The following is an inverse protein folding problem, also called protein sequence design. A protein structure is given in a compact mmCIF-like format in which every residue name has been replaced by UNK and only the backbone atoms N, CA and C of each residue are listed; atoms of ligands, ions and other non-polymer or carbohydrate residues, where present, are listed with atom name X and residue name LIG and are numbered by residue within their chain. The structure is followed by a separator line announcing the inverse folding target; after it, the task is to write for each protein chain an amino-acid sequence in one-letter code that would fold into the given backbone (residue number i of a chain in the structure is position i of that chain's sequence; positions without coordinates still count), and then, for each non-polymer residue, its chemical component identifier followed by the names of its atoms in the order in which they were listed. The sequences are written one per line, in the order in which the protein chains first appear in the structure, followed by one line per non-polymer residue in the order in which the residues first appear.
data_IF_321818483529
#
_entry.id   IF_321818483529
#
_cell.length_a   1.000
_cell.length_b   1.000
_cell.length_c   1.000
_cell.angle_alpha   90.00
_cell.angle_beta   90.00
_cell.angle_gamma   90.00
#
_symmetry.space_group_name_H-M   'P 1'
#
loop_
_entity.id
_entity.type
_entity.pdbx_description
1 polymer ?
#
# COMPACT_ATOMS: atom_id res chain seq x y z
N UNK A 1 -3.98 -6.15 14.01
CA UNK A 1 -3.48 -7.50 12.79
C UNK A 1 -4.97 -8.39 12.50
N UNK A 2 -5.68 -9.03 13.10
CA UNK A 2 -6.88 -9.70 12.80
C UNK A 2 -7.29 -8.63 12.24
N UNK A 3 -7.93 -7.51 11.95
CA UNK A 3 -8.82 -6.59 12.02
C UNK A 3 -8.13 -6.25 10.80
N UNK A 4 -6.40 -5.70 10.70
CA UNK A 4 -6.27 -5.27 8.96
C UNK A 4 -6.18 -6.24 7.93
N UNK A 5 -5.64 -7.58 8.58
CA UNK A 5 -6.41 -8.68 7.54
C UNK A 5 -7.36 -8.88 6.84
N UNK A 6 -8.58 -9.10 7.85
CA UNK A 6 -9.86 -8.71 7.07
C UNK A 6 -10.11 -8.07 5.92
N UNK A 7 -9.45 -6.87 6.31
CA UNK A 7 -10.05 -5.70 5.88
C UNK A 7 -8.59 -5.75 4.50
N UNK A 8 -7.79 -6.24 4.65
CA UNK A 8 -6.90 -6.11 3.38
C UNK A 8 -7.73 -7.09 2.29
N UNK A 9 -8.03 -8.39 2.57
CA UNK A 9 -8.94 -9.54 1.71
C UNK A 9 -10.22 -8.52 1.17
N UNK A 10 -11.09 -7.70 2.46
CA UNK A 10 -11.90 -7.58 1.66
C UNK A 10 -11.69 -6.07 0.36
N UNK A 11 -10.72 -5.71 0.66
CA UNK A 11 -10.12 -4.34 0.20
C UNK A 11 -9.03 -4.83 -1.53
N UNK A 12 -8.83 -6.35 -1.30
CA UNK A 12 -8.15 -7.03 -2.44
C UNK A 12 -9.34 -7.69 -3.29
N UNK A 13 -10.61 -7.92 -2.41
CA UNK A 13 -11.67 -8.56 -3.36
C UNK A 13 -11.93 -7.66 -4.02
N UNK A 14 -12.44 -5.94 -3.27
CA UNK A 14 -13.13 -4.88 -3.79
C UNK A 14 -12.34 -4.22 -5.26
N UNK A 15 -10.56 -4.74 -4.83
CA UNK A 15 -9.77 -3.91 -5.94
C UNK A 15 -10.00 -4.60 -7.20
N UNK A 16 -10.45 -5.88 -6.77
CA UNK A 16 -10.47 -7.48 -8.22
C UNK A 16 -11.81 -7.11 -8.95
N UNK A 17 -12.72 -6.88 -8.13
CA UNK A 17 -14.12 -6.77 -8.73
C UNK A 17 -13.83 -5.56 -9.81
N UNK A 18 -13.93 -4.07 -9.22
CA UNK A 18 -13.74 -3.10 -9.76
C UNK A 18 -12.89 -3.07 -10.78
N UNK A 19 -11.08 -3.68 -11.30
CA UNK A 19 -10.67 -3.76 -11.60
C UNK A 19 -11.31 -4.33 -12.81
N UNK A 20 -12.32 -5.86 -13.08
CA UNK A 20 -12.38 -6.81 -13.79
C UNK A 20 -13.87 -6.02 -14.25
N UNK A 21 -15.26 -4.64 -13.72
CA UNK A 21 -15.96 -4.31 -14.08
C UNK A 21 -15.43 -3.16 -15.11
N UNK A 22 -14.39 -2.12 -14.92
CA UNK A 22 -13.87 -1.06 -15.33
C UNK A 22 -12.86 -1.57 -16.64
N UNK A 23 -12.28 -2.60 -16.35
CA UNK A 23 -11.43 -3.23 -17.47
C UNK A 23 -10.13 -2.55 -17.44
N UNK A 24 -9.43 -2.38 -16.35
CA UNK A 24 -8.38 -1.36 -15.74
C UNK A 24 -7.64 -2.57 -15.33
N UNK A 25 -6.75 -2.75 -14.97
CA UNK A 25 -5.24 -3.63 -14.67
C UNK A 25 -5.24 -3.64 -12.53
N UNK A 26 -5.43 -4.56 -12.07
CA UNK A 26 -5.41 -4.79 -11.01
C UNK A 26 -3.53 -4.65 -10.41
N UNK A 27 -3.27 -3.07 -9.82
CA UNK A 27 -2.17 -3.22 -9.22
C UNK A 27 -2.07 -3.29 -7.92
N UNK A 28 -1.04 -4.43 -7.18
CA UNK A 28 -1.08 -4.59 -5.68
C UNK A 28 0.12 -3.61 -5.38
N UNK A 29 0.45 -2.76 -4.81
CA UNK A 29 1.34 -2.34 -3.87
C UNK A 29 2.04 -3.07 -2.33
N UNK A 30 2.72 -3.81 -2.52
CA UNK A 30 2.37 -4.94 -1.44
C UNK A 30 3.65 -5.93 -1.11
N UNK A 31 3.44 -6.74 -0.09
CA UNK A 31 4.33 -7.92 -0.05
C UNK A 31 3.56 -9.14 0.35
N UNK A 32 2.67 -9.82 -0.98
CA UNK A 32 2.05 -10.79 -0.80
C UNK A 32 2.88 -12.29 -0.25
N UNK A 33 4.20 -12.06 -0.95
CA UNK A 33 4.91 -12.93 -0.90
C UNK A 33 5.50 -13.61 0.17
N UNK A 34 5.71 -12.35 1.05
CA UNK A 34 6.40 -12.68 2.57
C UNK A 34 7.91 -11.98 3.10
N UNK A 35 8.03 -10.67 3.39
CA UNK A 35 8.95 -9.96 3.65
C UNK A 35 9.13 -10.17 5.25
N UNK A 36 10.33 -11.35 5.23
CA UNK A 36 11.84 -11.57 6.11
C UNK A 36 11.37 -11.66 6.99
N UNK A 37 10.39 -11.11 8.25
CA UNK A 37 9.90 -11.37 9.54
C UNK A 37 8.96 -12.36 10.08
N UNK A 38 7.65 -12.72 9.35
CA UNK A 38 7.06 -13.46 9.48
C UNK A 38 6.63 -14.34 8.88
N UNK A 39 7.65 -15.01 8.20
CA UNK A 39 7.48 -16.75 7.43
C UNK A 39 6.48 -17.40 8.26
N UNK A 40 6.35 -17.58 9.67
CA UNK A 40 5.67 -18.47 10.36
C UNK A 40 3.74 -17.78 10.82
N UNK A 41 3.71 -16.43 10.63
CA UNK A 41 2.26 -16.17 10.28
C UNK A 41 2.18 -15.63 9.21
N UNK A 42 3.01 -15.29 8.11
CA UNK A 42 2.16 -14.66 6.32
C UNK A 42 1.84 -16.67 5.74
N UNK A 43 2.45 -17.26 6.64
CA UNK A 43 1.77 -18.95 5.76
C UNK A 43 0.76 -19.31 6.20
N UNK A 44 -0.29 -18.57 6.89
CA UNK A 44 -1.54 -19.27 7.69
C UNK A 44 -2.38 -18.05 7.22
N UNK A 45 -1.95 -16.90 7.04
CA UNK A 45 -2.89 -15.68 7.30
C UNK A 45 -2.77 -14.65 6.10
N UNK A 46 -1.95 -14.79 5.28
CA UNK A 46 -1.45 -13.62 4.37
C UNK A 46 -1.45 -13.99 3.02
N UNK A 47 -2.45 -14.46 2.40
CA UNK A 47 -2.14 -15.18 0.89
C UNK A 47 -3.65 -14.18 0.51
N UNK A 48 -3.28 -12.55 0.57
CA UNK A 48 -4.45 -11.77 0.03
C UNK A 48 -4.14 -11.66 -1.81
N UNK A 49 -3.78 -12.66 -2.38
CA UNK A 49 -3.22 -12.53 -3.71
C UNK A 49 -2.47 -11.73 -4.24
N UNK A 50 -2.31 -12.05 -5.62
CA UNK A 50 -1.35 -10.85 -6.60
C UNK A 50 -2.10 -10.17 -7.83
N UNK A 51 -1.95 -9.31 -7.88
CA UNK A 51 -2.41 -8.33 -9.03
C UNK A 51 -1.95 -8.76 -10.35
N UNK A 52 -2.56 -8.10 -11.53
CA UNK A 52 -1.75 -8.42 -13.02
C UNK A 52 -0.44 -7.36 -12.63
N UNK A 53 -0.08 -6.61 -11.87
CA UNK A 53 1.03 -5.91 -11.48
C UNK A 53 0.73 -6.34 -10.10
N UNK A 54 2.07 -6.51 -9.25
CA UNK A 54 2.44 -6.53 -7.36
C UNK A 54 3.95 -6.23 -7.36
N UNK A 55 3.74 -4.75 -7.08
CA UNK A 55 5.16 -4.12 -6.74
C UNK A 55 5.58 -4.29 -5.83
N UNK A 56 6.47 -5.12 -4.98
CA UNK A 56 7.05 -5.89 -3.57
C UNK A 56 8.27 -5.29 -3.26
N UNK A 57 8.59 -4.88 -2.15
CA UNK A 57 10.22 -4.04 -1.77
C UNK A 57 11.59 -5.40 -1.42
N UNK A 58 10.55 -6.14 -1.47
CA UNK A 58 11.62 -7.60 -1.85
C UNK A 58 11.49 -8.29 -2.40
N UNK A 59 10.75 -8.59 -3.74
CA UNK A 59 10.42 -9.23 -4.22
C UNK A 59 10.57 -10.61 -4.38
N UNK A 60 9.73 -11.23 -4.94
CA UNK A 60 9.33 -13.30 -5.09
C UNK A 60 9.42 -13.74 -6.87
N UNK A 61 9.19 -14.60 -7.07
CA UNK A 61 9.47 -15.18 -8.73
C UNK A 61 8.04 -14.53 -9.30
N UNK A 62 7.44 -14.69 -8.54
CA UNK A 62 5.94 -13.76 -9.12
C UNK A 62 5.85 -12.22 -9.30
N UNK A 63 6.21 -11.53 -8.47
CA UNK A 63 6.57 -10.02 -8.52
C UNK A 63 7.34 -9.14 -8.92
N UNK A 64 6.78 -7.83 -9.44
CA UNK A 64 7.75 -7.02 -10.17
C UNK A 64 8.70 -6.53 -9.05
N UNK A 65 9.89 -6.12 -8.80
CA UNK A 65 10.47 -5.94 -8.12
C UNK A 65 10.41 -4.37 -8.38
N UNK A 66 10.20 -3.30 -7.54
CA UNK A 66 10.19 -2.18 -7.98
C UNK A 66 10.26 -1.41 -6.71
N UNK A 67 11.33 -0.09 -6.32
CA UNK A 67 11.29 0.72 -4.86
C UNK A 67 10.41 1.71 -5.18
N UNK A 68 9.40 2.08 -4.43
CA UNK A 68 8.30 3.00 -4.42
C UNK A 68 8.73 4.39 -4.69
N UNK A 69 9.93 4.61 -3.93
CA UNK A 69 10.61 5.62 -4.17
C UNK A 69 11.48 6.03 -5.55
N UNK A 70 11.24 4.90 -6.13
CA UNK A 70 11.98 5.47 -7.62
C UNK A 70 10.79 5.94 -8.62
N UNK A 71 10.88 7.47 -8.73
CA UNK A 71 10.31 8.12 -9.79
C UNK A 71 10.47 7.76 -10.99
N UNK A 72 11.35 7.36 -11.49
CA UNK A 72 11.70 7.15 -13.36
C UNK A 72 10.59 5.86 -13.30
N UNK A 73 11.15 4.74 -12.20
CA UNK A 73 10.20 3.59 -12.29
C UNK A 73 8.47 3.85 -12.26
N UNK A 74 7.92 4.35 -11.50
CA UNK A 74 6.75 4.91 -11.79
C UNK A 74 6.29 5.55 -13.37
N UNK A 75 7.10 6.38 -13.61
CA UNK A 75 7.00 6.78 -14.87
C UNK A 75 6.49 5.71 -16.50
N UNK A 76 7.10 4.53 -16.14
CA UNK A 76 6.83 3.68 -17.01
C UNK A 76 5.15 2.94 -16.83
N UNK A 77 4.51 3.71 -15.84
CA UNK A 77 2.93 2.96 -15.80
C UNK A 77 2.00 4.50 -16.45
N UNK A 78 1.20 4.03 -17.48
CA UNK A 78 0.17 4.84 -18.08
C UNK A 78 -0.97 5.16 -17.30
N UNK A 79 -1.25 6.79 -17.67
CA UNK A 79 -2.01 7.28 -16.41
C UNK A 79 -3.42 6.58 -16.88
N UNK A 80 -3.97 6.55 -15.50
CA UNK A 80 -5.19 5.93 -15.26
C UNK A 80 -5.51 4.28 -16.12
N UNK A 81 -4.92 3.72 -15.97
CA UNK A 81 -4.55 2.38 -16.75
C UNK A 81 -4.65 1.45 -15.47
N UNK A 82 -4.88 1.29 -14.34
CA UNK A 82 -5.03 0.48 -12.70
C UNK A 82 -6.14 1.35 -12.02
N UNK A 83 -5.98 0.17 -11.20
CA UNK A 83 -6.80 0.09 -10.02
C UNK A 83 -5.68 0.13 -9.11
N UNK A 84 -5.37 0.21 -7.99
CA UNK A 84 -4.41 0.39 -7.07
C UNK A 84 -4.92 -0.39 -5.78
N UNK A 85 -4.46 -1.62 -5.19
CA UNK A 85 -4.70 -1.94 -3.83
C UNK A 85 -3.28 -1.83 -2.94
N UNK A 86 -3.33 -1.31 -1.93
CA UNK A 86 -2.11 -1.19 -1.26
C UNK A 86 -2.14 -1.45 0.68
N UNK A 87 -0.98 -2.72 0.55
CA UNK A 87 -1.27 -3.56 1.96
C UNK A 87 -0.19 -3.21 2.90
N UNK A 88 0.41 -2.35 3.06
CA UNK A 88 1.84 -1.53 4.07
C UNK A 88 2.52 -0.85 3.47
N UNK A 89 3.39 -1.45 2.11
CA UNK A 89 4.47 -0.75 1.75
C UNK A 89 4.67 0.53 1.61
N UNK A 90 3.44 1.14 1.68
CA UNK A 90 3.59 3.19 1.99
C UNK A 90 4.15 3.64 2.99
N UNK A 91 4.72 2.53 3.98
CA UNK A 91 5.41 3.22 5.26
C UNK A 91 6.30 3.38 4.71
N UNK A 92 6.92 3.01 3.79
CA UNK A 92 8.78 2.36 3.21
C UNK A 92 9.07 3.90 2.51
N UNK A 93 7.67 4.41 2.07
CA UNK A 93 8.31 6.22 1.46
C UNK A 93 8.56 7.02 1.80
N UNK A 94 9.67 7.41 1.55
CA UNK A 94 10.74 8.63 1.22
C UNK A 94 9.64 10.40 1.54
N UNK A 95 9.04 10.09 0.82
CA UNK A 95 7.88 11.24 0.47
C UNK A 95 6.77 11.00 -0.25
N UNK A 96 5.87 10.79 0.70
CA UNK A 96 4.79 10.13 1.03
C UNK A 96 3.63 10.70 -0.34
N UNK A 97 4.04 12.03 -0.29
CA UNK A 97 3.18 13.06 -1.22
C UNK A 97 2.92 12.82 -2.71
N UNK A 98 4.85 12.45 -2.98
CA UNK A 98 5.19 11.80 -4.21
C UNK A 98 4.33 10.75 -4.53
N UNK A 99 4.66 9.84 -3.89
CA UNK A 99 4.08 8.49 -3.84
C UNK A 99 2.66 8.46 -4.28
N UNK A 100 2.25 9.30 -3.68
CA UNK A 100 0.32 9.01 -3.58
C UNK A 100 0.06 9.85 -5.13
N UNK A 101 0.95 11.09 -5.68
CA UNK A 101 0.54 11.91 -6.95
C UNK A 101 0.85 10.27 -7.97
N UNK A 102 1.86 10.23 -8.23
CA UNK A 102 1.76 8.93 -8.86
C UNK A 102 0.94 7.39 -9.03
N UNK A 103 0.30 7.63 -7.76
CA UNK A 103 -0.39 6.76 -7.33
C UNK A 103 -1.63 7.31 -8.12
N UNK A 104 -2.26 7.99 -7.36
CA UNK A 104 -3.23 8.96 -8.19
C UNK A 104 -3.17 8.65 -9.53
N UNK A 105 -2.13 9.57 -10.33
CA UNK A 105 -1.86 9.48 -11.95
C UNK A 105 -2.24 8.06 -12.66
N UNK A 106 -1.68 6.94 -12.12
CA UNK A 106 -1.91 5.91 -12.73
C UNK A 106 -3.22 5.00 -12.52
N UNK A 107 -3.78 5.34 -11.38
CA UNK A 107 -5.08 4.93 -10.95
C UNK A 107 -6.42 5.83 -11.06
N UNK A 108 -6.18 6.95 -11.98
CA UNK A 108 -7.19 8.07 -12.25
C UNK A 108 -7.80 8.27 -11.15
N UNK A 109 -7.79 7.56 -9.64
CA UNK A 109 -8.53 7.86 -8.24
C UNK A 109 -9.05 6.77 -8.01
N UNK A 110 -9.05 5.99 -8.33
CA UNK A 110 -9.40 4.09 -7.91
C UNK A 110 -8.31 3.64 -7.29
N UNK A 111 -8.47 3.95 -5.72
CA UNK A 111 -7.27 3.25 -4.82
C UNK A 111 -7.83 2.97 -3.65
N UNK A 112 -7.66 2.23 -2.96
CA UNK A 112 -7.69 1.31 -2.03
C UNK A 112 -6.16 1.00 -0.39
N UNK A 113 -6.68 1.34 0.44
CA UNK A 113 -5.40 1.17 1.38
C UNK A 113 -5.98 0.23 2.49
N UNK A 114 -5.57 -0.75 2.35
CA UNK A 114 -5.63 -1.52 4.14
C UNK A 114 -4.76 -0.82 5.04
N UNK A 115 -3.60 0.00 4.86
CA UNK A 115 -2.89 0.52 5.38
C UNK A 115 -1.81 -0.11 6.17
N UNK A 116 -0.81 0.47 6.99
CA UNK A 116 -0.02 -0.94 7.94
C UNK A 116 -0.77 -0.89 9.67
N UNK A 117 0.47 -1.72 10.30
CA UNK A 117 0.23 -2.00 11.60
C UNK A 117 0.08 -0.22 11.73
N UNK A 118 -0.69 -0.11 13.05
CA UNK A 118 -0.69 1.31 13.79
C UNK A 118 -1.12 0.79 15.75
N UNK A 119 -1.41 2.46 15.83
CA UNK A 119 -1.51 2.06 17.32
C UNK A 119 -0.33 2.59 18.52
N UNK A 120 -0.96 2.67 19.57
CA UNK A 120 0.47 3.44 20.30
C UNK A 120 2.00 2.81 20.60
N UNK A 121 1.63 1.28 20.74
CA UNK A 121 3.10 0.21 21.15
C UNK A 121 3.73 0.32 19.34
N UNK A 122 2.94 0.75 18.21
CA UNK A 122 3.43 0.77 17.14
C UNK A 122 4.25 1.46 16.92
N UNK A 123 3.53 2.58 17.19
CA UNK A 123 4.45 3.95 16.50
C UNK A 123 5.49 4.27 17.42
N UNK A 124 5.32 3.94 18.89
CA UNK A 124 7.01 4.44 19.90
C UNK A 124 7.81 3.39 19.66
N UNK A 125 7.54 2.24 19.84
CA UNK A 125 8.44 1.23 20.12
C UNK A 125 8.56 0.31 19.14
N UNK A 126 7.49 -0.78 18.52
CA UNK A 126 8.16 -2.06 17.88
C UNK A 126 8.16 -1.91 16.78
N UNK A 127 7.75 -0.77 16.05
CA UNK A 127 8.28 -0.70 14.10
C UNK A 127 9.98 -0.69 14.42
N UNK A 128 10.37 -0.15 14.49
CA UNK A 128 12.20 -0.15 14.87
C UNK A 128 12.88 -1.83 14.76
N UNK A 129 12.53 -2.82 15.23
CA UNK A 129 12.31 -3.87 15.80
C UNK A 129 11.68 -4.81 14.75
N UNK A 130 11.21 -4.04 14.11
CA UNK A 130 10.79 -4.58 12.47
C UNK A 130 10.92 -4.43 11.48
N UNK A 131 11.37 -3.35 11.43
CA UNK A 131 12.30 -2.76 10.14
C UNK A 131 12.54 -1.32 10.40
N UNK A 132 13.85 -0.99 10.27
CA UNK A 132 14.40 0.76 10.64
C UNK A 132 14.23 1.56 9.27
N UNK A 133 13.76 1.43 8.56
CA UNK A 133 13.53 1.76 6.98
C UNK A 133 11.55 2.49 7.38
N UNK A 134 11.35 1.93 8.08
CA UNK A 134 9.67 2.89 8.21
C UNK A 134 10.03 4.04 8.60
N UNK A 135 9.12 4.65 7.52
CA UNK A 135 8.67 6.18 8.03
C UNK A 135 7.51 6.59 8.55
N UNK A 136 6.55 5.77 8.15
CA UNK A 136 5.21 6.22 8.08
C UNK A 136 4.53 5.25 8.95
N UNK A 137 3.69 5.44 9.43
CA UNK A 137 2.19 4.63 9.32
C UNK A 137 1.25 5.28 8.18
N UNK A 138 0.77 4.32 7.96
CA UNK A 138 -0.71 4.83 6.86
C UNK A 138 -1.84 4.12 7.75
N UNK A 139 -2.80 5.01 7.51
CA UNK A 139 -3.99 4.35 7.65
C UNK A 139 -4.59 3.99 6.23
N UNK A 140 -5.87 3.40 7.16
CA UNK A 140 -6.97 2.59 5.86
C UNK A 140 -7.58 3.49 4.96
N UNK A 141 -8.02 3.76 3.62
CA UNK A 141 -8.00 4.83 2.20
C UNK A 141 -9.11 3.92 1.81
N UNK A 142 -9.98 4.32 1.91
CA UNK A 142 -11.16 3.63 0.37
C UNK A 142 -11.77 4.90 -0.82
N UNK A 143 -11.58 5.45 -1.84
CA UNK A 143 -11.54 5.96 -2.23
C UNK A 143 -13.17 6.61 -2.74
N UNK A 144 -14.07 5.81 -2.36
CA UNK A 144 -15.24 5.84 -2.46
C UNK A 144 -16.39 6.37 -1.31
N UNK A 145 -15.47 6.45 -0.50
CA UNK A 145 -16.33 7.32 0.79
C UNK A 145 -14.89 8.24 1.48
N UNK A 146 -13.50 7.89 1.20
CA UNK A 146 -12.63 8.85 2.31
C UNK A 146 -12.04 9.49 1.11
N UNK A 147 -12.40 11.21 1.38
CA UNK A 147 -11.67 12.24 0.71
C UNK A 147 -10.08 12.62 1.09
N UNK A 148 -10.08 12.18 2.29
CA UNK A 148 -8.43 12.71 2.97
C UNK A 148 -7.85 11.46 3.33
N UNK A 149 -6.29 10.91 2.10
CA UNK A 149 -5.44 10.19 2.62
C UNK A 149 -4.71 10.21 4.13
N UNK A 150 -4.81 9.46 4.86
CA UNK A 150 -4.30 9.78 6.30
C UNK A 150 -3.12 8.99 6.55
N UNK A 151 -1.83 9.66 7.06
CA UNK A 151 -0.32 8.72 7.19
C UNK A 151 0.21 9.74 8.73
N UNK A 152 1.07 9.22 9.65
CA UNK A 152 1.87 9.68 10.62
C UNK A 152 2.92 9.68 10.11
N UNK A 153 3.80 10.53 10.51
CA UNK A 153 5.43 10.19 10.31
C UNK A 153 5.70 9.26 11.59
N UNK A 154 6.65 8.53 11.91
CA UNK A 154 7.13 7.73 12.94
C UNK A 154 8.34 8.00 13.34
N UNK A 155 8.74 9.63 12.94
CA UNK A 155 9.90 9.95 13.42
C UNK A 155 9.61 11.15 13.29
N UNK A 156 8.71 12.55 13.41
CA UNK A 156 8.28 12.93 13.51
C UNK A 156 6.82 13.76 14.69
N UNK A 157 6.42 12.29 14.47
CA UNK A 157 5.24 11.80 14.91
C UNK A 157 4.17 12.94 14.32
N UNK A 158 4.24 14.00 13.20
CA UNK A 158 3.47 14.63 12.79
C UNK A 158 2.24 13.98 11.88
N UNK A 159 1.18 14.23 11.38
CA UNK A 159 -0.18 13.74 10.74
C UNK A 159 0.22 14.43 9.48
N UNK A 160 0.14 13.98 8.36
CA UNK A 160 0.06 14.16 7.20
C UNK A 160 -1.41 13.17 6.73
N UNK A 161 -2.26 14.79 6.19
CA UNK A 161 -3.34 14.47 5.36
C UNK A 161 -3.26 15.27 4.32
N UNK A 162 -4.29 14.72 3.14
CA UNK A 162 -3.99 14.83 2.02
C UNK A 162 -5.64 14.81 1.53
N UNK A 163 -6.04 15.32 0.48
CA UNK A 163 -7.05 15.12 -0.30
C UNK A 163 -6.59 14.57 -1.41
N UNK A 164 -7.22 13.07 -1.65
CA UNK A 164 -6.33 12.16 -2.70
C UNK A 164 -6.42 12.62 -3.97
N UNK A 165 -7.81 13.49 -4.08
CA UNK A 165 -8.76 13.50 -5.35
C UNK A 165 -7.79 14.88 -5.89
N UNK A 166 -7.22 15.51 -4.99
CA UNK A 166 -6.46 17.42 -5.73
C UNK A 166 -5.17 16.54 -5.87
N UNK A 167 -4.71 15.78 -5.58
CA UNK A 167 -3.35 15.51 -6.44
C UNK A 167 -2.55 15.75 -7.17
#
# INVERSE_FOLDING_TARGET
MFERYKLTNAFFQDASDISNEKGKKLLVIGDPCGGTYFQFVTKYFLDYGHGDVTIDLFGCEKCTRMDINDMEAWSTFEDDSFVVMETGTLSFSKDIRKVLTQIKRISGGEFLSAGSTHGFLWENFTHKTYDKNLNYTIYPFDFRKDFLHKSKSLHTKEFFEIEFMKL
#
